data_IF_864448288962
#
_entry.id   IF_864448288962
#
_cell.length_a   1.000
_cell.length_b   1.000
_cell.length_c   1.000
_cell.angle_alpha   90.00
_cell.angle_beta   90.00
_cell.angle_gamma   90.00
#
_symmetry.space_group_name_H-M   'P 1'
#
loop_
_entity.id
_entity.type
_entity.pdbx_description
1 polymer ?
#
# COMPACT_ATOMS: atom_id res chain seq x y z
N UNK A 1 8.69 5.75 -4.64
CA UNK A 1 9.45 5.83 -3.28
C UNK A 1 8.62 4.69 -1.97
N UNK A 2 9.47 4.72 -1.15
CA UNK A 2 8.37 4.72 0.46
C UNK A 2 8.43 5.77 0.95
N UNK A 3 7.74 6.91 1.45
CA UNK A 3 7.93 7.83 2.22
C UNK A 3 7.56 7.56 3.59
N UNK A 4 8.20 7.86 4.65
CA UNK A 4 7.57 7.78 6.09
C UNK A 4 7.09 9.28 6.46
N UNK A 5 5.95 8.89 7.11
CA UNK A 5 5.10 10.42 7.86
C UNK A 5 4.49 10.40 9.29
N UNK A 6 5.14 11.00 9.94
CA UNK A 6 4.78 11.39 11.62
C UNK A 6 3.68 12.51 11.25
N UNK A 7 2.54 11.78 11.93
CA UNK A 7 1.38 13.24 12.22
C UNK A 7 1.44 13.77 13.89
N UNK A 8 0.60 14.73 13.73
CA UNK A 8 0.91 15.48 15.31
C UNK A 8 0.22 14.61 16.60
N UNK A 9 -0.15 13.42 16.23
CA UNK A 9 -0.71 12.74 17.17
C UNK A 9 0.50 11.28 17.28
N UNK A 10 1.78 11.74 17.25
CA UNK A 10 3.23 10.46 17.18
C UNK A 10 2.27 9.56 16.83
N UNK A 11 1.56 9.41 15.43
CA UNK A 11 1.36 8.26 14.26
C UNK A 11 2.19 7.79 13.41
N UNK A 12 2.22 7.07 12.96
CA UNK A 12 3.08 6.73 11.55
C UNK A 12 2.39 6.37 10.50
N UNK A 13 2.52 7.01 9.24
CA UNK A 13 2.09 6.31 8.41
C UNK A 13 3.44 5.70 6.82
N UNK A 14 2.60 4.73 6.33
CA UNK A 14 4.01 4.50 5.01
C UNK A 14 3.27 5.26 3.93
N UNK A 15 3.59 6.06 2.70
CA UNK A 15 3.25 6.51 1.26
C UNK A 15 4.04 5.88 0.26
N UNK A 16 3.31 4.84 -0.07
CA UNK A 16 4.17 4.46 -1.33
C UNK A 16 4.01 4.58 -3.07
N UNK A 17 4.92 5.42 -3.73
CA UNK A 17 4.47 6.47 -4.96
C UNK A 17 5.48 5.56 -5.67
N UNK A 18 4.97 5.91 -7.07
CA UNK A 18 6.02 5.56 -8.41
C UNK A 18 6.78 6.20 -8.99
N UNK A 19 8.04 6.27 -9.64
CA UNK A 19 8.83 6.66 -9.94
C UNK A 19 8.73 8.76 -9.81
N UNK A 20 7.69 8.87 -10.58
CA UNK A 20 6.93 10.40 -10.87
C UNK A 20 6.16 10.74 -9.76
N UNK A 21 6.41 10.46 -8.37
CA UNK A 21 5.71 11.06 -7.48
C UNK A 21 4.43 10.92 -7.14
N UNK A 22 3.48 10.25 -8.25
CA UNK A 22 2.14 9.75 -7.84
C UNK A 22 1.75 8.70 -6.86
N UNK A 23 1.07 9.15 -5.78
CA UNK A 23 0.67 7.94 -4.80
C UNK A 23 0.03 6.90 -5.57
N UNK A 24 0.40 5.40 -5.00
CA UNK A 24 0.43 4.44 -5.09
C UNK A 24 -1.14 3.84 -3.89
N UNK A 25 -0.37 3.89 -2.83
CA UNK A 25 -0.95 3.13 -1.59
C UNK A 25 -0.51 4.28 -0.53
N UNK A 26 -1.33 4.19 0.51
CA UNK A 26 -1.16 4.88 1.70
C UNK A 26 -1.56 3.45 3.21
N UNK A 27 -0.51 3.34 3.67
CA UNK A 27 -1.22 2.22 4.63
C UNK A 27 -1.83 3.07 5.96
N UNK A 28 -2.16 2.03 6.82
CA UNK A 28 -3.26 3.14 7.83
C UNK A 28 -1.80 3.31 8.94
N UNK A 29 -1.88 4.46 10.14
CA UNK A 29 -1.63 4.68 10.94
C UNK A 29 -1.43 3.61 12.59
N UNK A 30 0.06 3.76 12.07
CA UNK A 30 0.73 3.04 13.23
C UNK A 30 1.07 3.75 14.57
N UNK A 31 0.45 3.48 15.81
CA UNK A 31 0.95 4.16 16.92
C UNK A 31 2.28 4.25 17.71
N UNK A 32 3.73 3.13 16.65
CA UNK A 32 4.78 3.70 16.66
C UNK A 32 5.59 3.14 15.28
N UNK A 33 7.11 3.58 15.62
CA UNK A 33 7.81 3.28 14.54
C UNK A 33 7.96 1.88 14.36
N UNK A 34 8.26 1.17 15.10
CA UNK A 34 8.46 0.17 15.73
C UNK A 34 7.74 -0.79 14.71
N UNK A 35 6.43 -0.38 14.96
CA UNK A 35 5.27 -1.33 14.86
C UNK A 35 4.78 -0.55 13.25
N UNK A 36 5.35 0.13 12.23
CA UNK A 36 5.76 0.51 11.14
C UNK A 36 7.00 -0.34 10.40
N UNK A 37 7.81 0.00 11.05
CA UNK A 37 9.23 -0.77 10.35
C UNK A 37 8.74 -2.49 10.66
N UNK A 38 8.03 -2.79 11.21
CA UNK A 38 7.97 -4.78 11.81
C UNK A 38 6.56 -4.34 10.47
N UNK A 39 6.43 -3.69 10.03
CA UNK A 39 5.14 -4.32 8.97
C UNK A 39 6.04 -3.60 7.77
N UNK A 40 6.85 -2.80 7.37
CA UNK A 40 7.40 -2.36 6.27
C UNK A 40 8.34 -4.26 5.70
N UNK A 41 9.48 -4.60 6.97
CA UNK A 41 10.23 -5.78 6.83
C UNK A 41 9.31 -6.93 6.20
N UNK A 42 8.19 -7.13 6.64
CA UNK A 42 7.30 -8.02 5.89
C UNK A 42 6.58 -8.17 4.94
N UNK A 43 6.48 -6.82 4.42
CA UNK A 43 5.69 -6.40 3.32
C UNK A 43 6.03 -6.86 1.90
N UNK A 44 7.73 -7.18 1.86
CA UNK A 44 7.94 -7.90 0.65
C UNK A 44 7.26 -9.08 0.46
N UNK A 45 7.48 -10.65 1.39
CA UNK A 45 7.17 -11.36 0.74
C UNK A 45 5.37 -11.63 1.25
N UNK A 46 4.69 -10.63 1.97
CA UNK A 46 3.02 -10.27 2.10
C UNK A 46 3.03 -10.21 0.10
N UNK A 47 3.38 -8.95 -0.37
CA UNK A 47 2.70 -8.87 -1.88
C UNK A 47 2.77 -9.81 -2.64
N UNK A 48 4.22 -11.01 -2.81
CA UNK A 48 4.05 -11.99 -3.46
C UNK A 48 3.09 -12.31 -3.86
N UNK A 49 2.03 -12.70 -2.54
CA UNK A 49 1.06 -13.27 -2.44
C UNK A 49 -0.53 -12.89 -3.21
N UNK A 50 -1.21 -12.74 -4.89
CA UNK A 50 -2.22 -11.98 -5.16
C UNK A 50 -2.98 -11.67 -4.32
N UNK A 51 -3.70 -13.14 -3.55
CA UNK A 51 -4.45 -13.18 -2.26
C UNK A 51 -4.72 -11.84 -1.23
N UNK A 52 -3.77 -11.25 -1.26
CA UNK A 52 -3.57 -10.18 -0.26
C UNK A 52 -4.10 -8.62 -0.79
N UNK A 53 -4.48 -8.53 -2.04
CA UNK A 53 -4.71 -7.25 -2.44
C UNK A 53 -6.37 -7.26 -2.66
N UNK A 54 -7.31 -6.98 -1.64
CA UNK A 54 -8.60 -6.95 -2.34
C UNK A 54 -9.28 -5.68 -2.84
N UNK A 55 -9.74 -6.08 -4.25
CA UNK A 55 -10.59 -5.20 -4.97
C UNK A 55 -11.89 -4.78 -4.59
N UNK A 56 -11.75 -3.30 -4.73
CA UNK A 56 -13.39 -2.65 -4.94
C UNK A 56 -13.52 -1.86 -5.35
N UNK A 57 -15.00 -1.56 -5.41
CA UNK A 57 -15.94 -0.36 -6.28
C UNK A 57 -16.13 0.41 -5.32
N UNK A 58 -16.36 1.64 -5.36
CA UNK A 58 -16.79 2.63 -4.15
C UNK A 58 -18.04 3.29 -4.73
N UNK A 59 -18.85 3.80 -3.85
CA UNK A 59 -20.19 4.04 -4.69
C UNK A 59 -20.40 5.08 -5.53
N UNK A 60 -19.13 5.85 -5.72
CA UNK A 60 -19.11 6.35 -6.58
C UNK A 60 -18.51 6.22 -7.65
N UNK A 61 -18.60 4.77 -8.14
CA UNK A 61 -17.90 4.27 -9.23
C UNK A 61 -16.43 3.90 -9.47
N UNK A 62 -15.75 4.35 -8.96
CA UNK A 62 -14.11 4.64 -8.80
C UNK A 62 -13.73 3.10 -7.89
N UNK A 63 -12.84 2.13 -8.32
CA UNK A 63 -11.98 1.21 -8.58
C UNK A 63 -10.82 1.46 -7.47
N UNK A 64 -10.58 1.20 -6.71
CA UNK A 64 -9.75 1.05 -5.66
C UNK A 64 -9.05 -0.29 -5.03
N UNK A 65 -8.38 -0.77 -4.61
CA UNK A 65 -7.58 -2.28 -3.38
C UNK A 65 -7.40 -1.86 -2.29
N UNK A 66 -7.17 -2.82 -1.47
CA UNK A 66 -6.92 -2.87 -0.34
C UNK A 66 -5.76 -4.00 -0.18
N UNK A 67 -4.27 -3.68 0.59
CA UNK A 67 -3.96 -4.65 1.07
C UNK A 67 -4.00 -4.64 2.28
N UNK A 68 -4.00 -6.38 2.70
CA UNK A 68 -4.17 -6.65 4.02
C UNK A 68 -3.42 -7.94 3.90
N UNK A 69 -3.33 -8.01 5.44
CA UNK A 69 -2.38 -9.00 6.05
C UNK A 69 -3.00 -10.65 6.03
N UNK A 70 -2.20 -11.33 6.49
CA UNK A 70 -2.87 -12.93 6.52
C UNK A 70 -4.03 -13.27 7.22
N UNK A 71 -4.08 -12.36 8.64
CA UNK A 71 -5.22 -12.31 9.34
C UNK A 71 -6.44 -11.59 8.28
N UNK A 72 -6.27 -10.67 7.40
CA UNK A 72 -7.63 -9.49 6.74
C UNK A 72 -7.58 -8.84 7.71
N UNK A 73 -6.52 -8.61 8.13
CA UNK A 73 -6.49 -6.98 8.75
C UNK A 73 -5.79 -5.75 7.34
N UNK A 74 -6.24 -4.84 7.35
CA UNK A 74 -5.69 -3.56 6.55
C UNK A 74 -4.29 -2.89 7.11
N UNK A 75 -3.70 -2.73 6.10
CA UNK A 75 -1.89 -2.47 6.00
C UNK A 75 -2.62 -1.29 4.86
N UNK A 76 -3.11 -0.92 4.14
CA UNK A 76 -3.53 0.22 3.42
C UNK A 76 -4.50 0.23 2.17
N UNK A 77 -4.52 1.53 1.83
CA UNK A 77 -5.25 1.32 0.78
C UNK A 77 -4.81 2.43 -0.29
N UNK A 78 -4.90 1.88 -1.63
CA UNK A 78 -4.39 2.82 -2.95
C UNK A 78 -5.48 3.72 -2.99
N UNK A 79 -4.89 4.49 -4.15
CA UNK A 79 -5.72 6.17 -4.43
C UNK A 79 -7.16 5.45 -5.35
N UNK A 80 -8.38 6.46 -5.48
CA UNK A 80 -8.71 5.78 -6.24
C UNK A 80 -8.74 5.98 -7.92
N UNK A 81 -8.83 4.53 -8.54
CA UNK A 81 -8.88 4.82 -10.37
C UNK A 81 -10.42 4.90 -10.98
N UNK A 82 -10.02 5.29 -12.55
CA UNK A 82 -11.16 5.39 -13.06
C UNK A 82 -11.88 4.50 -13.61
N UNK A 83 -10.70 3.28 -14.11
CA UNK A 83 -11.04 2.04 -14.44
C UNK A 83 -10.43 0.74 -13.51
N UNK A 84 -11.36 -0.38 -13.78
CA UNK A 84 -10.82 -1.66 -12.92
C UNK A 84 -9.54 -1.64 -13.70
N UNK A 85 -8.85 -2.11 -14.95
CA UNK A 85 -7.61 -1.67 -15.90
C UNK A 85 -6.79 -0.96 -14.75
N UNK A 86 -7.05 0.27 -14.82
CA UNK A 86 -6.04 1.23 -14.24
C UNK A 86 -5.49 0.65 -12.40
N UNK A 87 -6.50 0.40 -11.68
CA UNK A 87 -6.65 -0.42 -10.81
C UNK A 87 -5.70 -1.55 -10.53
N UNK A 88 -5.76 -2.32 -11.71
CA UNK A 88 -4.90 -3.77 -11.98
C UNK A 88 -3.39 -2.92 -12.21
N UNK A 89 -3.29 -2.41 -12.61
CA UNK A 89 -2.32 -1.56 -13.10
C UNK A 89 -1.71 -1.16 -11.71
N UNK A 90 -2.06 -0.53 -11.31
CA UNK A 90 -1.53 0.38 -9.50
C UNK A 90 -1.59 -1.26 -8.86
N UNK A 91 -1.86 -2.08 -8.68
CA UNK A 91 -1.50 -3.64 -8.41
C UNK A 91 -0.20 -3.98 -8.18
N UNK A 92 0.06 -4.25 -9.81
CA UNK A 92 1.38 -4.36 -10.57
C UNK A 92 2.81 -3.51 -10.38
N UNK A 93 1.85 -2.09 -10.46
CA UNK A 93 3.22 -0.95 -9.47
C UNK A 93 3.66 -1.08 -8.11
N UNK A 94 2.73 -1.02 -7.78
CA UNK A 94 2.74 -1.52 -5.90
C UNK A 94 3.97 -2.62 -6.03
N UNK A 95 3.20 -4.07 -6.43
CA UNK A 95 4.05 -5.15 -6.02
C UNK A 95 5.83 -5.21 -6.99
N UNK A 96 6.14 -4.35 -7.77
CA UNK A 96 7.35 -3.79 -8.20
C UNK A 96 7.69 -2.96 -7.82
N UNK A 97 7.40 -1.94 -7.18
CA UNK A 97 7.93 -1.46 -6.21
C UNK A 97 8.27 -1.52 -5.13
N UNK A 98 7.48 -2.74 -4.18
CA UNK A 98 8.07 -3.04 -3.32
C UNK A 98 9.30 -4.35 -3.45
N UNK A 99 8.97 -5.17 -4.81
CA UNK A 99 10.56 -5.75 -5.14
C UNK A 99 11.93 -5.48 -5.27
N UNK A 100 11.76 -3.90 -5.62
CA UNK A 100 12.73 -2.99 -6.05
C UNK A 100 13.10 -2.35 -4.86
N UNK A 101 12.93 -2.47 -3.72
CA UNK A 101 13.44 -2.06 -2.43
C UNK A 101 14.23 -2.76 -1.89
N UNK A 102 13.88 -4.49 -2.13
CA UNK A 102 14.68 -5.64 -1.59
C UNK A 102 15.73 -5.07 -1.71
N UNK A 103 16.12 -5.12 -2.90
CA UNK A 103 17.64 -5.30 -3.93
C UNK A 103 18.67 -3.95 -4.06
N UNK A 104 18.46 -3.24 -3.17
CA UNK A 104 19.22 -1.93 -2.72
C UNK A 104 19.45 -1.83 -1.36
#
# INVERSE_FOLDING_TARGET
MIEVKKDNKNYYSFIVTAKGGNSILQSVSFPSKKELDATLEKLPPLVSKPSVFERKTGHNGKFHFTLKDQNGKTIGTSKEYTSEAGMENGIVNFRNRIAAIDQS
#
